data_IF_447370574808
#
_entry.id   IF_447370574808
#
_cell.length_a   1.000
_cell.length_b   1.000
_cell.length_c   1.000
_cell.angle_alpha   90.00
_cell.angle_beta   90.00
_cell.angle_gamma   90.00
#
_symmetry.space_group_name_H-M   'P 1'
#
loop_
_entity.id
_entity.type
_entity.pdbx_description
1 polymer ?
#
# COMPACT_ATOMS: atom_id res chain seq x y z
N UNK A 1 18.28 17.80 -5.07
CA UNK A 1 16.99 18.31 -4.33
C UNK A 1 17.51 18.39 -2.87
N UNK A 2 17.23 19.47 -1.74
CA UNK A 2 17.72 19.62 -0.58
C UNK A 2 17.12 18.72 0.82
N UNK A 3 18.00 18.33 1.32
CA UNK A 3 17.83 17.27 2.26
C UNK A 3 16.40 17.80 3.47
N UNK A 4 15.45 17.45 4.12
CA UNK A 4 14.78 17.88 4.71
C UNK A 4 15.13 18.33 5.82
N UNK A 5 16.50 17.53 6.33
CA UNK A 5 16.82 18.11 7.58
C UNK A 5 17.63 19.34 7.64
N UNK A 6 18.66 19.82 6.41
CA UNK A 6 18.75 21.15 5.94
C UNK A 6 17.86 22.48 5.57
N UNK A 7 16.72 21.97 5.31
CA UNK A 7 15.75 22.47 5.17
C UNK A 7 14.90 23.32 6.29
N UNK A 8 14.88 22.37 7.35
CA UNK A 8 14.86 22.63 8.71
C UNK A 8 15.56 24.08 9.72
N UNK A 9 16.92 22.92 9.02
CA UNK A 9 17.85 24.66 9.59
C UNK A 9 17.59 25.89 9.05
N UNK A 10 17.68 25.70 7.96
CA UNK A 10 17.33 27.09 7.40
C UNK A 10 16.41 27.88 7.66
N UNK A 11 14.90 27.15 7.60
CA UNK A 11 14.01 27.55 8.47
C UNK A 11 13.81 27.99 9.68
N UNK A 12 14.73 27.30 10.57
CA UNK A 12 14.89 27.63 11.90
C UNK A 12 15.38 28.86 12.22
N UNK A 13 16.60 28.73 11.51
CA UNK A 13 17.41 30.30 11.54
C UNK A 13 16.78 31.10 10.54
N UNK A 14 15.70 31.53 9.62
CA UNK A 14 15.09 32.23 9.12
C UNK A 14 13.94 32.75 10.25
N UNK A 15 13.28 31.48 11.22
CA UNK A 15 11.96 31.50 11.70
C UNK A 15 12.86 32.86 13.20
N UNK A 16 14.13 32.23 13.60
CA UNK A 16 14.69 33.69 14.87
C UNK A 16 15.66 34.64 14.45
N UNK A 17 15.93 34.74 12.78
CA UNK A 17 15.79 36.41 12.51
C UNK A 17 14.69 37.23 12.23
N UNK A 18 13.51 36.65 12.15
CA UNK A 18 11.86 36.88 11.91
C UNK A 18 11.69 37.59 13.24
N UNK A 19 12.22 36.82 14.10
CA UNK A 19 11.31 36.69 15.43
C UNK A 19 10.16 35.98 15.73
N UNK A 20 10.02 35.15 14.85
CA UNK A 20 9.07 33.88 14.98
C UNK A 20 9.11 32.81 15.68
N UNK A 21 7.76 32.29 15.77
CA UNK A 21 8.12 30.93 16.57
C UNK A 21 8.17 29.88 15.82
N UNK A 22 9.18 28.71 16.34
CA UNK A 22 9.66 27.76 15.30
C UNK A 22 9.41 26.39 15.92
N UNK A 23 9.11 25.58 15.97
CA UNK A 23 9.49 24.27 16.76
C UNK A 23 9.80 23.03 15.27
N UNK A 24 10.86 22.89 15.34
CA UNK A 24 11.52 21.91 14.25
C UNK A 24 11.37 20.50 14.83
N UNK A 25 10.97 20.14 15.14
CA UNK A 25 10.57 18.67 16.01
C UNK A 25 9.46 18.67 15.52
N UNK A 26 8.20 19.20 15.74
CA UNK A 26 6.90 19.63 15.05
C UNK A 26 6.58 19.15 13.51
N UNK A 27 7.19 20.24 12.84
CA UNK A 27 7.36 20.60 11.43
C UNK A 27 8.05 19.20 10.84
N UNK A 28 9.32 18.68 11.86
CA UNK A 28 9.78 17.29 11.00
C UNK A 28 8.73 16.22 10.59
N UNK A 29 8.10 16.06 12.10
CA UNK A 29 7.01 15.04 12.36
C UNK A 29 6.05 15.12 11.26
N UNK A 30 5.34 16.27 10.79
CA UNK A 30 4.28 16.79 10.16
C UNK A 30 4.89 16.10 8.61
N UNK A 31 6.26 16.95 8.11
CA UNK A 31 6.69 16.65 7.20
C UNK A 31 7.06 14.85 6.84
N UNK A 32 8.11 14.17 7.96
CA UNK A 32 7.48 12.93 7.76
C UNK A 32 6.35 12.16 7.60
N UNK A 33 5.47 12.43 7.69
CA UNK A 33 4.46 12.00 7.79
C UNK A 33 3.78 12.39 6.39
N UNK A 34 3.61 13.07 5.86
CA UNK A 34 3.15 13.57 4.80
C UNK A 34 4.40 12.50 3.27
N UNK A 35 5.59 12.98 3.74
CA UNK A 35 6.26 12.06 2.74
C UNK A 35 6.00 10.58 2.75
N UNK A 36 5.94 10.18 3.78
CA UNK A 36 6.08 8.77 4.10
C UNK A 36 4.23 8.05 3.16
N UNK A 37 3.06 8.76 3.80
CA UNK A 37 2.18 8.28 3.45
C UNK A 37 1.34 8.89 2.60
N UNK A 38 1.69 10.24 2.18
CA UNK A 38 0.94 11.05 0.92
C UNK A 38 1.86 11.76 -0.45
N UNK A 39 2.92 11.20 -0.24
CA UNK A 39 3.91 11.17 -1.39
C UNK A 39 3.88 12.58 -1.42
N UNK A 40 4.00 13.42 -0.65
CA UNK A 40 3.97 14.81 -0.61
C UNK A 40 5.62 15.66 0.01
N UNK A 41 6.30 15.90 -0.75
CA UNK A 41 7.72 16.66 -0.41
C UNK A 41 7.64 17.50 0.22
N UNK A 42 8.66 17.84 1.12
CA UNK A 42 9.06 18.98 2.16
C UNK A 42 8.10 20.40 1.27
N UNK A 43 8.52 20.68 0.11
CA UNK A 43 8.26 21.69 -0.28
C UNK A 43 6.99 22.25 -1.21
N UNK A 44 6.35 21.10 -0.91
CA UNK A 44 4.73 20.80 -1.56
C UNK A 44 3.56 20.79 -0.98
N UNK A 45 2.72 22.16 -0.89
CA UNK A 45 1.45 21.66 0.43
C UNK A 45 0.37 22.35 -0.34
N UNK A 46 -0.18 21.53 -1.22
CA UNK A 46 -1.49 22.01 -1.80
C UNK A 46 -2.73 21.69 -0.67
N UNK A 47 -3.87 22.60 -0.98
CA UNK A 47 -5.25 22.91 -0.52
C UNK A 47 -5.81 21.49 0.03
N UNK A 48 -6.04 21.83 1.24
CA UNK A 48 -6.68 20.67 1.88
C UNK A 48 -5.74 19.55 2.61
N UNK A 49 -4.51 19.85 2.71
CA UNK A 49 -3.33 18.75 2.84
C UNK A 49 -3.42 18.67 4.20
N UNK A 50 -3.39 19.94 5.07
CA UNK A 50 -2.77 20.51 6.49
C UNK A 50 -4.08 19.71 7.20
N UNK A 51 -5.22 19.66 6.73
CA UNK A 51 -6.54 19.52 7.86
C UNK A 51 -6.25 17.50 7.59
N UNK A 52 -6.53 17.66 6.19
CA UNK A 52 -5.70 16.25 6.56
C UNK A 52 -4.67 15.56 7.40
N UNK A 53 -3.51 16.39 7.05
CA UNK A 53 -2.21 15.60 8.39
C UNK A 53 -2.98 15.94 9.72
N UNK A 54 -3.53 17.25 10.04
CA UNK A 54 -3.89 16.98 11.69
C UNK A 54 -4.82 16.49 12.31
N UNK A 55 -5.85 15.55 11.49
CA UNK A 55 -7.36 15.35 11.47
C UNK A 55 -7.53 13.56 10.98
N UNK A 56 -6.20 13.02 10.34
CA UNK A 56 -5.89 12.06 10.04
C UNK A 56 -4.94 11.67 10.37
N UNK A 57 -3.60 12.39 9.53
CA UNK A 57 -2.10 11.30 9.57
C UNK A 57 -1.92 11.43 10.89
N UNK A 58 -1.49 12.04 11.56
CA UNK A 58 -1.20 12.17 12.78
C UNK A 58 -2.22 11.92 13.52
N UNK A 59 -3.31 11.49 14.08
CA UNK A 59 -3.86 11.07 14.87
C UNK A 59 -3.33 9.29 14.48
N UNK A 60 -3.39 9.05 13.50
CA UNK A 60 -3.30 7.46 12.84
C UNK A 60 -2.09 7.24 13.14
N UNK A 61 -1.07 8.08 12.62
CA UNK A 61 0.26 7.42 12.53
C UNK A 61 1.31 8.27 13.14
N UNK A 62 1.02 9.81 13.73
CA UNK A 62 1.74 10.02 14.57
C UNK A 62 2.30 9.80 15.83
N UNK A 63 3.08 10.37 16.58
CA UNK A 63 3.19 9.99 18.10
C UNK A 63 2.22 10.02 19.17
N UNK A 64 2.20 8.83 19.98
CA UNK A 64 1.30 8.69 21.15
C UNK A 64 1.01 10.45 21.59
N UNK A 65 -0.31 10.65 22.30
CA UNK A 65 -0.75 11.89 22.74
C UNK A 65 -0.81 13.06 21.87
N UNK A 66 -1.55 14.09 22.35
CA UNK A 66 -1.78 15.35 22.42
C UNK A 66 -0.29 16.21 21.59
N UNK A 67 0.09 16.62 20.52
CA UNK A 67 0.88 17.23 20.43
C UNK A 67 0.73 18.81 20.93
N UNK A 68 1.60 19.79 21.14
CA UNK A 68 1.56 21.25 21.41
C UNK A 68 0.77 21.75 20.16
N UNK A 69 -0.28 21.87 19.75
CA UNK A 69 -1.27 22.22 18.86
C UNK A 69 -1.36 23.54 18.11
N UNK A 70 -0.66 24.58 19.57
CA UNK A 70 -0.73 25.94 19.05
C UNK A 70 0.59 26.26 18.72
N UNK A 71 1.51 25.38 19.22
CA UNK A 71 3.14 25.58 18.48
C UNK A 71 3.18 24.90 17.55
N UNK A 72 2.68 23.85 16.69
CA UNK A 72 2.22 23.11 15.60
C UNK A 72 1.96 23.88 14.30
N UNK A 73 0.50 24.81 15.14
CA UNK A 73 -0.16 25.88 14.00
C UNK A 73 1.09 26.81 13.54
N UNK A 74 1.31 27.53 14.66
CA UNK A 74 2.01 28.42 14.41
C UNK A 74 3.60 28.08 13.90
N UNK A 75 4.17 27.22 13.84
CA UNK A 75 5.65 26.34 13.27
C UNK A 75 4.91 26.18 11.86
N UNK A 76 3.91 25.63 11.13
CA UNK A 76 3.63 25.46 10.08
C UNK A 76 3.40 26.83 9.37
N UNK A 77 2.73 27.61 10.01
CA UNK A 77 2.31 28.63 9.53
C UNK A 77 4.64 29.76 9.04
N UNK A 78 4.99 29.39 9.89
CA UNK A 78 6.73 30.05 9.70
C UNK A 78 7.22 29.40 8.61
N UNK A 79 7.19 27.91 8.58
CA UNK A 79 7.75 27.56 7.22
C UNK A 79 6.84 28.10 5.89
N UNK A 80 5.60 27.66 5.34
CA UNK A 80 5.21 27.79 4.95
C UNK A 80 6.11 29.35 3.96
N UNK A 81 5.94 30.47 4.85
CA UNK A 81 6.28 31.63 5.12
C UNK A 81 7.72 31.25 4.50
N UNK A 82 8.66 30.72 5.42
CA UNK A 82 9.19 30.60 4.88
C UNK A 82 10.15 30.22 3.40
N UNK A 83 9.15 29.03 3.04
CA UNK A 83 9.10 28.67 1.63
C UNK A 83 8.51 29.42 0.12
N UNK A 84 7.93 29.99 1.21
CA UNK A 84 7.33 31.18 -0.03
C UNK A 84 8.46 32.42 -0.21
N UNK A 85 8.77 32.84 0.83
CA UNK A 85 9.54 34.50 1.32
C UNK A 85 11.45 33.96 0.09
N UNK A 86 11.25 32.89 0.21
CA UNK A 86 12.79 32.37 -0.32
C UNK A 86 12.65 31.16 -1.17
N UNK A 87 11.69 31.64 -2.09
CA UNK A 87 11.32 31.17 -3.47
C UNK A 87 11.67 29.22 -3.69
N UNK A 88 11.34 28.63 -2.24
CA UNK A 88 11.64 27.10 -1.93
C UNK A 88 10.35 26.52 -2.08
N UNK A 89 8.68 27.35 -2.45
CA UNK A 89 7.73 26.66 -2.21
C UNK A 89 7.54 25.94 -3.79
N UNK A 90 6.84 24.43 -3.65
CA UNK A 90 6.69 24.16 -5.01
C UNK A 90 5.34 24.70 -5.54
N UNK A 91 5.23 24.72 -7.06
CA UNK A 91 4.28 24.68 -7.78
C UNK A 91 3.54 23.82 -7.56
N UNK A 92 1.72 24.07 -7.81
CA UNK A 92 0.46 23.92 -6.85
C UNK A 92 0.45 23.87 -5.73
N UNK A 93 1.54 24.40 -5.02
CA UNK A 93 1.14 24.60 -3.73
C UNK A 93 0.04 26.00 -3.30
N UNK A 94 -1.24 26.41 -2.13
CA UNK A 94 -1.87 27.00 -1.86
C UNK A 94 -1.34 28.02 -0.56
N UNK A 95 -1.66 29.20 -1.37
CA UNK A 95 -1.06 30.35 -0.19
C UNK A 95 -0.88 29.81 1.13
N UNK A 96 0.35 30.34 1.70
CA UNK A 96 0.58 30.51 2.91
C UNK A 96 -0.31 30.43 4.18
N UNK A 97 -1.04 31.83 3.38
CA UNK A 97 -2.51 32.63 4.29
C UNK A 97 -3.74 31.87 4.53
N UNK A 98 -3.78 30.47 3.14
CA UNK A 98 -4.96 29.53 3.27
C UNK A 98 -4.76 28.90 4.09
N UNK A 99 -3.38 28.33 3.67
CA UNK A 99 -2.53 26.64 5.01
C UNK A 99 -2.83 27.22 6.35
N UNK A 100 -2.43 28.37 6.74
CA UNK A 100 -2.05 29.12 8.06
C UNK A 100 -4.11 29.05 8.44
N UNK A 101 -5.01 29.29 7.50
CA UNK A 101 -6.15 29.20 8.07
C UNK A 101 -6.79 27.56 8.16
N UNK A 102 -6.54 27.03 7.23
CA UNK A 102 -6.58 25.13 7.43
C UNK A 102 -6.15 24.95 8.35
N UNK A 103 -5.12 25.22 8.88
CA UNK A 103 -4.74 24.30 10.26
C UNK A 103 -4.85 25.63 11.50
N UNK A 104 -5.19 26.85 10.97
CA UNK A 104 -6.04 26.86 12.67
C UNK A 104 -7.21 26.11 12.77
N UNK A 105 -8.12 26.06 11.76
CA UNK A 105 -9.45 25.00 11.85
C UNK A 105 -9.04 24.02 12.17
N UNK A 106 -8.42 23.16 11.66
CA UNK A 106 -8.00 21.94 11.90
C UNK A 106 -7.35 21.94 13.31
N UNK A 107 -6.99 22.76 13.88
CA UNK A 107 -6.48 22.38 14.95
C UNK A 107 -7.51 22.76 16.16
N UNK A 108 -8.22 23.10 15.98
CA UNK A 108 -9.58 23.13 16.72
C UNK A 108 -10.12 21.78 17.33
N UNK A 109 -9.84 20.83 16.53
CA UNK A 109 -10.49 19.35 16.86
C UNK A 109 -9.06 18.38 16.86
N UNK A 110 -8.05 18.77 16.22
CA UNK A 110 -6.95 17.94 16.73
C UNK A 110 -6.51 17.05 17.72
N UNK A 111 -6.95 17.70 19.23
CA UNK A 111 -7.02 17.07 20.34
C UNK A 111 -7.87 16.00 20.68
N UNK A 112 -9.22 16.17 20.22
CA UNK A 112 -9.85 15.17 20.32
C UNK A 112 -9.82 13.96 18.92
N UNK A 113 -9.40 14.47 17.91
CA UNK A 113 -8.98 13.55 17.09
C UNK A 113 -7.77 12.13 17.48
N UNK A 114 -6.54 13.18 18.39
CA UNK A 114 -5.64 12.04 19.08
C UNK A 114 -6.14 11.77 20.27
N UNK A 115 -7.05 11.69 20.68
CA UNK A 115 -7.56 10.87 21.73
C UNK A 115 -8.09 10.37 21.47
N UNK A 116 -8.77 10.06 20.29
CA UNK A 116 -9.41 8.86 20.25
C UNK A 116 -9.19 7.87 19.44
N UNK A 117 -9.31 6.56 20.28
CA UNK A 117 -8.35 5.93 19.57
C UNK A 117 -8.97 4.98 18.40
N UNK A 118 -10.33 5.29 18.15
CA UNK A 118 -10.45 4.53 16.49
C UNK A 118 -9.87 5.59 15.54
N UNK A 119 -9.28 6.64 15.65
CA UNK A 119 -8.76 7.26 15.17
C UNK A 119 -6.69 6.72 14.71
N UNK A 120 -6.68 5.73 15.41
CA UNK A 120 -5.55 5.14 15.40
C UNK A 120 -4.88 4.25 13.86
N UNK A 121 -3.78 4.07 13.98
CA UNK A 121 -3.55 3.16 12.54
C UNK A 121 -3.27 2.11 13.63
N UNK A 122 -3.04 0.54 13.06
CA UNK A 122 -2.83 -0.65 13.52
C UNK A 122 -0.99 -0.27 14.14
N UNK A 123 -0.23 0.59 13.74
CA UNK A 123 1.54 0.50 13.91
C UNK A 123 1.05 1.54 15.49
N UNK A 124 0.42 1.87 15.34
CA UNK A 124 0.37 2.64 16.78
C UNK A 124 -0.25 2.47 17.62
N UNK A 125 -1.24 1.76 17.70
CA UNK A 125 -2.28 0.55 18.37
C UNK A 125 -0.97 -0.08 19.20
N UNK A 126 -0.49 -0.88 17.99
CA UNK A 126 0.61 -2.03 18.52
C UNK A 126 1.75 -1.01 19.32
N UNK A 127 2.42 0.23 19.34
CA UNK A 127 3.26 0.62 19.68
C UNK A 127 2.62 0.96 21.12
N UNK A 128 1.56 1.66 21.06
CA UNK A 128 0.72 1.96 22.37
C UNK A 128 0.76 0.77 23.42
N UNK A 129 -0.11 -0.14 22.58
CA UNK A 129 -0.10 -1.55 23.72
C UNK A 129 1.60 -1.76 24.50
N UNK A 130 3.18 -1.58 23.70
CA UNK A 130 4.20 -2.12 23.50
C UNK A 130 4.66 -0.88 25.05
N UNK A 131 4.22 0.44 24.80
CA UNK A 131 4.44 1.71 26.30
C UNK A 131 3.62 0.90 27.24
N UNK A 132 2.52 0.33 27.02
CA UNK A 132 1.76 -0.31 28.55
C UNK A 132 2.39 -1.35 28.99
N UNK A 133 2.96 -2.24 28.40
CA UNK A 133 3.77 -3.46 28.74
C UNK A 133 4.79 -3.14 29.14
N UNK A 134 5.71 -1.56 28.95
CA UNK A 134 6.95 -1.20 29.79
C UNK A 134 7.87 -1.39 28.23
N UNK A 135 7.70 -2.12 27.25
CA UNK A 135 8.68 -1.85 26.09
C UNK A 135 7.98 -0.80 25.47
N UNK A 136 9.18 0.71 25.05
CA UNK A 136 9.37 1.39 24.47
C UNK A 136 10.59 1.54 23.44
N UNK A 137 10.30 2.12 22.14
CA UNK A 137 11.03 2.38 21.06
C UNK A 137 11.98 3.53 21.27
N UNK A 138 11.71 4.62 21.88
CA UNK A 138 11.92 5.65 22.07
C UNK A 138 14.11 6.41 22.76
N UNK A 139 14.15 5.40 23.25
CA UNK A 139 15.77 5.02 23.84
C UNK A 139 16.65 3.92 23.16
N UNK A 140 15.80 3.39 22.29
CA UNK A 140 16.83 2.12 21.39
C UNK A 140 18.14 2.91 21.00
N UNK A 141 19.26 2.28 21.01
CA UNK A 141 20.37 2.98 20.40
C UNK A 141 20.70 2.09 19.00
N UNK A 142 20.08 1.18 18.51
CA UNK A 142 20.54 0.63 17.14
C UNK A 142 19.26 0.17 16.82
N UNK A 143 19.03 -0.28 15.53
CA UNK A 143 18.01 -0.75 14.95
C UNK A 143 17.69 -2.47 15.11
N UNK A 144 18.74 -3.11 15.47
CA UNK A 144 18.76 -4.35 16.04
C UNK A 144 17.98 -4.62 17.35
N UNK A 145 17.94 -3.19 18.26
CA UNK A 145 17.55 -3.13 19.39
C UNK A 145 15.99 -2.95 19.44
N UNK A 146 16.09 -2.18 18.38
CA UNK A 146 14.23 -1.64 17.50
C UNK A 146 13.60 -3.12 17.28
N UNK A 147 14.05 -3.57 16.59
CA UNK A 147 13.54 -4.71 16.02
C UNK A 147 13.12 -5.87 17.10
N UNK A 148 14.11 -6.01 17.90
CA UNK A 148 14.27 -6.60 19.60
C UNK A 148 12.82 -6.61 20.11
N UNK A 149 12.77 -5.50 20.28
CA UNK A 149 11.60 -4.64 21.36
C UNK A 149 10.35 -4.78 20.73
N UNK A 150 10.51 -4.65 19.24
CA UNK A 150 9.16 -4.55 18.44
C UNK A 150 8.74 -5.94 18.13
N UNK A 151 9.80 -6.84 18.24
CA UNK A 151 9.22 -8.40 17.91
C UNK A 151 8.35 -8.60 18.94
N UNK A 152 9.12 -8.41 20.53
CA UNK A 152 8.68 -8.85 21.50
C UNK A 152 7.04 -7.82 22.06
N UNK A 153 7.28 -6.56 21.98
CA UNK A 153 5.98 -6.05 21.20
C UNK A 153 4.38 -6.97 20.62
N UNK A 154 4.79 -7.54 19.27
CA UNK A 154 4.35 -8.01 18.39
C UNK A 154 4.01 -9.98 19.06
N UNK A 155 4.96 -10.26 19.73
CA UNK A 155 4.62 -11.34 20.54
C UNK A 155 4.19 -11.37 21.31
N UNK A 156 3.74 -10.30 22.18
CA UNK A 156 2.99 -10.13 23.45
C UNK A 156 1.23 -9.81 23.20
N UNK A 157 1.31 -8.97 21.97
CA UNK A 157 -0.02 -8.76 21.38
C UNK A 157 -0.52 -9.69 20.91
N UNK A 158 0.39 -11.00 19.90
CA UNK A 158 -0.65 -11.99 19.37
C UNK A 158 -0.81 -12.91 20.28
N UNK A 159 -0.30 -13.03 21.68
CA UNK A 159 -0.77 -13.95 22.62
C UNK A 159 -1.76 -13.20 23.17
N UNK A 160 -1.96 -12.24 23.32
CA UNK A 160 -3.72 -11.29 23.51
C UNK A 160 -4.98 -12.61 23.07
N UNK A 161 -6.15 -12.88 23.89
CA UNK A 161 -6.97 -13.28 23.53
C UNK A 161 -7.55 -12.60 22.20
N UNK A 162 -8.61 -13.04 20.99
CA UNK A 162 -8.38 -12.23 20.14
C UNK A 162 -9.98 -11.58 20.19
N UNK A 163 -11.05 -11.58 21.31
CA UNK A 163 -11.91 -10.82 21.74
C UNK A 163 -10.98 -9.51 22.27
N UNK A 164 -9.85 -9.48 23.17
CA UNK A 164 -9.10 -8.49 23.75
C UNK A 164 -7.75 -7.34 22.49
N UNK A 165 -7.62 -8.14 21.40
CA UNK A 165 -7.19 -7.36 20.44
C UNK A 165 -8.12 -6.55 19.13
N UNK A 166 -9.37 -7.10 19.72
CA UNK A 166 -10.50 -6.46 19.07
C UNK A 166 -10.99 -5.42 19.81
N UNK A 167 -11.34 -5.45 20.91
CA UNK A 167 -11.03 -4.32 21.91
C UNK A 167 -10.16 -3.11 22.26
N UNK A 168 -9.33 -3.68 21.91
CA UNK A 168 -8.05 -2.53 21.96
C UNK A 168 -7.56 -1.85 19.91
N UNK A 169 -8.63 -2.61 19.02
CA UNK A 169 -8.49 -1.88 17.78
C UNK A 169 -10.01 -1.10 17.47
N UNK A 170 -10.61 -0.18 18.32
CA UNK A 170 -12.05 0.11 18.19
C UNK A 170 -12.14 0.89 16.66
N UNK A 171 -11.00 0.90 16.30
CA UNK A 171 -11.22 2.25 14.84
C UNK A 171 -10.49 1.37 13.49
N UNK A 172 -10.61 -0.31 13.82
CA UNK A 172 -10.39 -1.03 12.85
C UNK A 172 -11.91 -1.54 12.54
N UNK A 173 -12.81 -1.83 13.98
CA UNK A 173 -13.97 -2.36 14.29
C UNK A 173 -15.13 -0.88 13.36
N UNK A 174 -15.22 0.08 13.38
CA UNK A 174 -15.74 0.88 13.29
C UNK A 174 -15.31 1.59 11.41
N UNK A 175 -14.12 1.05 11.21
CA UNK A 175 -14.26 1.28 9.74
C UNK A 175 -14.42 0.16 8.82
N UNK A 176 -14.60 -0.92 9.65
CA UNK A 176 -15.39 -2.07 9.29
C UNK A 176 -16.96 -1.99 9.16
N UNK A 177 -17.50 -0.94 10.49
CA UNK A 177 -18.62 -1.37 10.56
C UNK A 177 -19.39 0.13 10.32
N UNK A 178 -18.36 1.30 9.06
CA UNK A 178 -18.64 1.82 8.34
C UNK A 178 -19.08 1.23 7.09
N UNK A 179 -18.10 0.40 6.62
CA UNK A 179 -18.22 -0.67 5.96
C UNK A 179 -19.73 -1.38 6.24
N UNK A 180 -19.77 -1.89 6.87
CA UNK A 180 -21.06 -2.79 7.85
C UNK A 180 -22.17 -2.11 8.41
N UNK A 181 -22.62 -0.71 7.90
CA UNK A 181 -23.77 -0.42 8.83
C UNK A 181 -25.11 -0.51 7.57
N UNK A 182 -24.83 -1.11 6.34
CA UNK A 182 -25.59 -1.88 5.71
C UNK A 182 -25.46 -3.26 5.73
N UNK A 183 -25.57 -4.14 6.94
CA UNK A 183 -25.44 -5.26 6.82
C UNK A 183 -25.80 -6.24 8.42
N UNK A 184 -26.69 -5.87 8.91
CA UNK A 184 -26.67 -7.33 9.98
C UNK A 184 -27.24 -8.41 9.50
N UNK A 185 -26.49 -8.63 8.42
CA UNK A 185 -26.10 -9.89 7.32
C UNK A 185 -24.93 -10.69 7.38
N UNK A 186 -25.61 -11.95 7.87
CA UNK A 186 -23.97 -13.41 8.21
C UNK A 186 -23.50 -12.82 6.25
N UNK A 187 -21.94 -12.52 6.59
CA UNK A 187 -21.06 -12.86 5.98
C UNK A 187 -20.64 -11.28 5.43
N UNK A 188 -19.37 -10.95 4.91
CA UNK A 188 -18.95 -9.75 4.55
C UNK A 188 -19.39 -9.32 3.23
N UNK A 189 -20.25 -8.77 2.73
CA UNK A 189 -20.98 -8.13 1.99
C UNK A 189 -20.79 -8.19 0.62
N UNK A 190 -19.63 -8.11 0.11
CA UNK A 190 -18.67 -8.39 -1.01
C UNK A 190 -18.10 -9.76 -1.46
N UNK A 191 -18.51 -10.85 -0.40
CA UNK A 191 -18.31 -11.88 -0.52
C UNK A 191 -19.41 -13.03 -1.18
N UNK A 192 -20.76 -12.12 -0.82
CA UNK A 192 -22.20 -12.63 -1.73
C UNK A 192 -22.00 -12.91 -3.42
N UNK A 193 -21.29 -11.44 -3.80
CA UNK A 193 -20.21 -11.44 -4.82
C UNK A 193 -19.61 -12.21 -5.57
N UNK A 194 -18.95 -12.75 -5.00
CA UNK A 194 -18.09 -13.76 -5.46
C UNK A 194 -18.34 -14.86 -6.32
N UNK A 195 -17.80 -15.80 -7.00
CA UNK A 195 -18.34 -16.70 -7.62
C UNK A 195 -18.53 -18.00 -7.21
N UNK A 196 -19.12 -19.04 -7.58
CA UNK A 196 -18.77 -20.71 -6.80
C UNK A 196 -17.28 -20.67 -7.05
N UNK A 197 -16.61 -21.26 -5.80
CA UNK A 197 -14.98 -21.86 -5.59
C UNK A 197 -14.94 -22.65 -6.95
N UNK A 198 -15.83 -23.82 -6.84
CA UNK A 198 -15.93 -24.79 -7.46
C UNK A 198 -15.32 -24.36 -9.27
N UNK A 199 -15.82 -22.93 -9.30
CA UNK A 199 -15.79 -22.53 -10.71
C UNK A 199 -14.39 -21.49 -10.69
N UNK A 200 -14.03 -21.07 -10.14
CA UNK A 200 -12.61 -20.29 -10.02
C UNK A 200 -11.32 -20.91 -9.20
N UNK A 201 -12.12 -21.86 -8.49
CA UNK A 201 -10.61 -22.74 -8.33
C UNK A 201 -9.70 -22.98 -8.89
N UNK A 202 -10.39 -23.98 -9.80
CA UNK A 202 -9.48 -24.71 -11.24
C UNK A 202 -8.97 -23.40 -11.64
N UNK A 203 -9.01 -21.78 -12.16
CA UNK A 203 -8.21 -20.89 -12.84
C UNK A 203 -7.12 -20.78 -12.04
N UNK A 204 -6.77 -20.41 -10.78
CA UNK A 204 -5.79 -20.24 -10.07
C UNK A 204 -5.09 -21.40 -10.03
N UNK A 205 -5.51 -22.47 -9.92
CA UNK A 205 -4.43 -23.78 -9.38
C UNK A 205 -3.38 -24.28 -11.09
N UNK A 206 -4.54 -23.94 -12.48
CA UNK A 206 -3.85 -23.74 -13.17
C UNK A 206 -3.21 -22.87 -13.88
N UNK A 207 -2.84 -21.38 -13.07
CA UNK A 207 -2.51 -20.36 -13.45
C UNK A 207 -0.64 -20.57 -13.73
N UNK A 208 0.18 -20.11 -14.80
CA UNK A 208 1.25 -20.09 -14.75
C UNK A 208 2.08 -19.82 -13.90
N UNK A 209 1.26 -18.66 -13.06
CA UNK A 209 2.14 -17.91 -11.81
C UNK A 209 1.89 -19.02 -10.92
N UNK A 210 0.70 -19.95 -10.25
CA UNK A 210 0.66 -20.79 -9.49
C UNK A 210 2.26 -22.17 -10.09
N UNK A 211 2.03 -22.54 -11.25
CA UNK A 211 2.77 -23.23 -11.21
C UNK A 211 4.40 -22.52 -11.03
N UNK A 212 5.07 -21.42 -11.13
CA UNK A 212 5.54 -20.70 -11.37
C UNK A 212 6.01 -20.88 -9.48
N UNK A 213 5.14 -20.36 -8.52
CA UNK A 213 5.20 -20.37 -7.50
C UNK A 213 5.60 -21.29 -6.54
N UNK A 214 5.32 -22.86 -7.34
CA UNK A 214 5.75 -23.95 -7.06
C UNK A 214 7.20 -24.35 -7.20
N UNK A 215 7.64 -24.07 -8.13
CA UNK A 215 8.89 -24.15 -8.72
C UNK A 215 9.93 -23.46 -7.76
N UNK A 216 9.56 -22.03 -7.23
CA UNK A 216 10.10 -21.42 -6.47
C UNK A 216 10.34 -21.97 -5.15
N UNK A 217 9.08 -22.77 -4.79
CA UNK A 217 8.98 -22.99 -3.04
C UNK A 217 9.61 -24.52 -3.14
N UNK A 218 9.77 -25.06 -4.11
CA UNK A 218 10.39 -26.08 -3.76
C UNK A 218 11.83 -26.22 -3.87
N UNK A 219 12.09 -25.26 -4.79
CA UNK A 219 13.65 -24.61 -4.59
C UNK A 219 14.39 -24.15 -3.55
N UNK A 220 12.99 -23.15 -2.27
CA UNK A 220 13.48 -22.79 -1.76
C UNK A 220 14.05 -23.96 -0.91
N UNK A 221 13.40 -24.97 -0.74
CA UNK A 221 13.05 -26.15 0.38
C UNK A 221 13.41 -25.95 1.71
N UNK A 222 14.30 -26.55 2.51
CA UNK A 222 14.75 -26.41 3.84
C UNK A 222 15.26 -25.44 4.09
N UNK A 223 16.10 -24.29 3.03
CA UNK A 223 16.22 -23.31 3.69
C UNK A 223 17.24 -22.06 2.52
N UNK A 224 16.79 -21.01 2.14
CA UNK A 224 17.70 -19.86 1.62
C UNK A 224 18.14 -18.71 2.09
N UNK A 225 19.59 -18.63 1.85
CA UNK A 225 19.45 -17.17 3.01
C UNK A 225 18.63 -15.83 2.57
N UNK A 226 18.20 -14.81 3.38
CA UNK A 226 17.68 -14.40 2.80
C UNK A 226 18.56 -12.45 4.35
N UNK A 227 18.30 -11.25 3.12
CA UNK A 227 18.77 -10.10 3.93
C UNK A 227 18.06 -10.03 5.50
N UNK A 228 18.35 -8.83 6.33
CA UNK A 228 17.72 -8.38 7.23
C UNK A 228 15.98 -8.07 7.40
N UNK A 229 16.03 -7.68 5.62
CA UNK A 229 14.50 -7.05 5.46
C UNK A 229 13.88 -8.13 4.52
N UNK A 230 14.22 -9.57 4.77
CA UNK A 230 13.64 -10.75 4.52
C UNK A 230 13.70 -11.09 2.81
N UNK A 231 14.67 -10.08 2.14
CA UNK A 231 14.57 -10.66 0.55
C UNK A 231 15.51 -11.54 0.79
N UNK A 232 15.74 -12.50 -0.32
CA UNK A 232 17.05 -13.50 -0.89
C UNK A 232 18.02 -12.00 -1.93
N UNK A 233 19.52 -13.14 -0.55
CA UNK A 233 20.20 -12.67 -0.69
C UNK A 233 20.61 -12.47 -2.29
N UNK A 234 21.65 -11.36 -2.79
CA UNK A 234 22.24 -11.46 -4.61
C UNK A 234 22.46 -12.42 -5.13
N UNK A 235 23.91 -13.06 -4.29
CA UNK A 235 24.35 -14.15 -4.87
C UNK A 235 22.89 -15.60 -4.74
N UNK A 236 22.00 -15.67 -4.46
CA UNK A 236 20.84 -16.70 -4.14
C UNK A 236 19.82 -15.99 -4.69
N UNK A 237 19.45 -14.88 -4.81
CA UNK A 237 18.33 -14.07 -5.89
C UNK A 237 18.98 -14.18 -7.42
N UNK A 238 20.14 -14.62 -7.74
CA UNK A 238 20.73 -15.27 -9.42
C UNK A 238 20.63 -16.40 -9.05
N UNK A 239 20.95 -17.10 -8.16
CA UNK A 239 20.77 -18.57 -8.32
C UNK A 239 19.20 -18.95 -8.38
N UNK A 240 18.59 -18.53 -8.13
CA UNK A 240 17.03 -18.78 -8.15
C UNK A 240 16.59 -17.70 -9.27
N UNK A 241 16.82 -17.01 -10.44
CA UNK A 241 16.51 -16.43 -11.43
C UNK A 241 16.78 -17.64 -12.63
N UNK A 242 18.51 -18.08 -12.32
CA UNK A 242 18.74 -19.20 -13.36
C UNK A 242 17.75 -20.60 -13.16
N UNK A 243 17.24 -20.75 -11.81
CA UNK A 243 16.62 -21.98 -11.71
C UNK A 243 15.42 -22.15 -12.20
N UNK A 244 14.87 -21.07 -11.97
CA UNK A 244 12.96 -20.63 -12.43
C UNK A 244 13.41 -20.36 -13.74
N UNK A 245 14.17 -20.25 -14.91
CA UNK A 245 14.21 -19.76 -15.84
C UNK A 245 13.69 -18.26 -16.11
N UNK A 246 13.75 -17.37 -14.99
CA UNK A 246 13.23 -16.08 -14.87
C UNK A 246 14.04 -14.68 -15.78
N UNK A 247 14.88 -15.06 -16.82
CA UNK A 247 15.11 -14.81 -17.36
C UNK A 247 16.81 -14.44 -17.33
N UNK A 248 17.62 -13.30 -17.88
CA UNK A 248 18.93 -13.04 -17.48
C UNK A 248 18.98 -12.17 -16.25
N UNK A 249 20.04 -12.48 -15.29
CA UNK A 249 20.15 -11.43 -14.37
C UNK A 249 21.10 -10.31 -14.76
N UNK A 250 20.30 -9.15 -14.28
CA UNK A 250 21.44 -7.50 -14.59
C UNK A 250 22.40 -7.61 -13.61
N UNK A 251 23.18 -7.16 -13.92
CA UNK A 251 25.06 -6.60 -12.93
C UNK A 251 24.40 -6.21 -11.99
N UNK A 252 23.49 -5.09 -12.38
CA UNK A 252 23.15 -3.61 -11.65
C UNK A 252 22.09 -4.31 -9.97
N UNK A 253 21.41 -5.10 -10.54
CA UNK A 253 20.73 -5.47 -9.32
C UNK A 253 21.56 -6.08 -8.40
N UNK A 254 20.44 -5.44 -6.71
CA UNK A 254 21.66 -5.82 -5.70
C UNK A 254 20.44 -6.76 -4.95
N UNK A 255 19.25 -7.12 -5.15
CA UNK A 255 18.37 -8.22 -4.38
C UNK A 255 17.26 -8.90 -5.12
N UNK A 256 16.93 -9.82 -5.03
CA UNK A 256 15.64 -10.05 -5.68
C UNK A 256 14.50 -9.38 -5.73
N UNK A 257 14.28 -8.04 -5.12
CA UNK A 257 13.61 -7.04 -5.45
C UNK A 257 14.04 -6.12 -7.24
N UNK A 258 14.83 -6.28 -7.23
CA UNK A 258 15.22 -5.29 -8.19
C UNK A 258 15.05 -5.96 -9.34
N UNK A 259 14.84 -7.68 -9.53
CA UNK A 259 14.44 -8.17 -10.03
C UNK A 259 13.13 -9.25 -10.60
N UNK A 260 11.91 -8.16 -10.90
CA UNK A 260 10.60 -7.94 -10.95
C UNK A 260 9.91 -9.27 -11.25
N UNK A 261 10.04 -10.42 -11.94
CA UNK A 261 9.45 -11.89 -12.25
C UNK A 261 10.03 -12.24 -10.61
N UNK A 262 11.17 -12.50 -10.39
CA UNK A 262 11.28 -13.11 -9.18
C UNK A 262 10.81 -12.55 -8.20
N UNK A 263 10.85 -10.65 -7.43
CA UNK A 263 9.85 -10.21 -6.50
C UNK A 263 8.56 -10.24 -6.75
N UNK A 264 7.84 -10.82 -7.78
CA UNK A 264 6.39 -11.07 -7.62
C UNK A 264 5.69 -12.38 -6.89
N UNK A 265 7.02 -13.53 -7.11
CA UNK A 265 6.86 -14.74 -6.64
C UNK A 265 7.30 -14.83 -5.21
N UNK A 266 8.45 -13.61 -4.80
CA UNK A 266 8.71 -14.14 -3.60
C UNK A 266 7.90 -13.16 -2.93
N UNK A 267 7.26 -12.30 -3.23
CA UNK A 267 5.82 -11.60 -2.23
C UNK A 267 4.58 -12.72 -2.42
N UNK A 268 4.43 -13.05 -3.05
CA UNK A 268 3.23 -14.05 -2.94
C UNK A 268 3.36 -14.99 -2.10
N UNK A 269 4.40 -16.04 -2.21
CA UNK A 269 5.08 -17.04 -1.43
C UNK A 269 5.07 -16.85 -0.13
N UNK A 270 5.58 -15.37 0.32
CA UNK A 270 5.85 -15.07 1.84
C UNK A 270 4.21 -14.55 2.42
N UNK A 271 3.42 -13.78 1.45
CA UNK A 271 2.23 -13.39 1.85
C UNK A 271 1.07 -15.04 1.89
N UNK A 272 1.47 -15.30 1.00
CA UNK A 272 0.88 -16.80 1.32
C UNK A 272 1.19 -18.10 2.43
N UNK A 273 2.27 -17.61 2.92
CA UNK A 273 2.71 -18.45 3.62
C UNK A 273 3.69 -19.40 3.15
N UNK A 274 3.79 -19.77 2.37
CA UNK A 274 4.11 -21.06 1.60
C UNK A 274 6.06 -20.89 1.85
N UNK A 275 6.54 -19.67 2.20
CA UNK A 275 7.34 -19.58 2.32
C UNK A 275 7.77 -18.41 3.58
N UNK A 276 8.30 -19.29 5.08
CA UNK A 276 8.27 -18.36 6.79
C UNK A 276 9.84 -17.90 6.18
N UNK A 277 10.10 -16.60 6.76
CA UNK A 277 11.13 -15.61 6.92
C UNK A 277 11.51 -15.89 8.11
N UNK A 278 12.40 -16.53 8.91
CA UNK A 278 13.20 -16.79 9.85
C UNK A 278 14.40 -15.60 9.98
N UNK A 279 15.01 -15.76 11.11
CA UNK A 279 16.22 -14.45 11.30
C UNK A 279 17.17 -14.69 10.05
N UNK A 280 17.62 -15.67 9.54
CA UNK A 280 18.61 -15.69 8.34
C UNK A 280 18.18 -16.45 6.97
N UNK A 281 17.16 -16.81 7.55
CA UNK A 281 16.58 -18.32 6.34
C UNK A 281 15.29 -17.70 6.06
N UNK A 282 14.87 -18.11 4.75
CA UNK A 282 13.53 -18.31 4.15
C UNK A 282 13.55 -20.12 4.27
N UNK A 283 12.21 -20.82 4.57
CA UNK A 283 11.92 -22.16 4.91
C UNK A 283 10.70 -22.38 3.80
N UNK A 284 10.49 -23.17 3.01
CA UNK A 284 9.11 -23.68 2.14
C UNK A 284 8.59 -24.35 3.38
N UNK A 285 7.20 -23.97 3.25
CA UNK A 285 6.21 -24.59 3.86
C UNK A 285 5.21 -25.22 2.44
N UNK A 286 5.47 -26.53 2.07
CA UNK A 286 4.96 -27.28 1.49
C UNK A 286 3.78 -27.34 1.62
N UNK A 287 3.50 -27.77 2.78
CA UNK A 287 2.09 -28.26 3.41
C UNK A 287 0.81 -27.10 3.27
N UNK A 288 1.46 -25.77 3.07
CA UNK A 288 0.28 -24.61 3.53
C UNK A 288 -0.39 -24.66 1.56
N UNK A 289 -0.19 -25.46 1.27
CA UNK A 289 -0.99 -25.38 -0.06
C UNK A 289 -2.11 -25.71 -0.16
N UNK A 290 -3.14 -24.89 -0.51
CA UNK A 290 -4.78 -25.27 -0.44
C UNK A 290 -4.90 -26.58 -0.96
N UNK A 291 -5.95 -27.31 -0.45
CA UNK A 291 -6.23 -28.42 -0.19
C UNK A 291 -7.93 -28.69 -1.25
N UNK A 292 -8.68 -27.66 -0.69
CA UNK A 292 -9.93 -27.06 -0.92
C UNK A 292 -10.23 -26.29 -1.84
N UNK A 293 -11.40 -26.13 -2.88
CA UNK A 293 -11.40 -25.15 -3.70
C UNK A 293 -12.09 -23.65 -3.37
N UNK A 294 -11.96 -23.74 -2.12
CA UNK A 294 -12.60 -22.34 -0.77
C UNK A 294 -11.03 -21.49 -0.43
N UNK A 295 -10.56 -23.02 -0.55
CA UNK A 295 -8.61 -22.23 -0.53
C UNK A 295 -8.55 -21.90 -1.06
N UNK A 296 -8.59 -22.46 -2.30
CA UNK A 296 -7.47 -22.14 -3.69
C UNK A 296 -7.89 -20.92 -3.97
N UNK A 297 -8.86 -20.32 -3.85
CA UNK A 297 -9.92 -19.21 -3.83
C UNK A 297 -9.16 -18.11 -3.07
N UNK A 298 -8.96 -18.78 -1.88
CA UNK A 298 -8.85 -17.25 -0.93
C UNK A 298 -6.94 -16.86 -0.95
N UNK A 299 -6.41 -18.43 -1.26
CA UNK A 299 -5.08 -18.03 -1.89
C UNK A 299 -4.85 -17.21 -2.96
N UNK A 300 -5.41 -17.13 -3.92
CA UNK A 300 -5.34 -16.88 -5.06
C UNK A 300 -5.88 -15.00 -4.62
N UNK A 301 -6.81 -14.98 -4.02
CA UNK A 301 -6.70 -13.49 -3.61
C UNK A 301 -5.88 -13.05 -3.00
N UNK A 302 -5.53 -13.49 -1.62
CA UNK A 302 -4.13 -13.08 -1.11
C UNK A 302 -3.13 -12.90 -2.16
N UNK A 303 -3.12 -13.86 -2.96
CA UNK A 303 -1.63 -13.29 -3.93
C UNK A 303 -1.98 -12.41 -4.84
N UNK A 304 -3.18 -12.08 -5.56
CA UNK A 304 -3.67 -11.37 -5.98
C UNK A 304 -3.39 -9.59 -5.30
N UNK A 305 -3.55 -9.92 -4.39
CA UNK A 305 -3.52 -8.42 -3.22
C UNK A 305 -2.11 -7.84 -2.91
N UNK A 306 -1.23 -9.38 -2.86
CA UNK A 306 0.27 -8.69 -2.68
C UNK A 306 1.00 -8.19 -3.88
N UNK A 307 0.48 -8.65 -4.65
CA UNK A 307 0.39 -8.39 -6.62
C UNK A 307 0.09 -7.26 -6.94
N UNK A 308 -1.13 -6.53 -6.17
CA UNK A 308 -1.65 -5.13 -6.60
C UNK A 308 -1.13 -3.56 -5.83
N UNK A 309 -0.58 -4.54 -4.63
CA UNK A 309 0.42 -3.56 -3.76
C UNK A 309 1.92 -3.04 -4.75
N UNK A 310 2.23 -4.27 -5.34
CA UNK A 310 3.60 -4.32 -5.89
C UNK A 310 3.24 -3.63 -7.35
N UNK A 311 1.94 -3.76 -8.06
CA UNK A 311 1.75 -2.76 -9.12
C UNK A 311 1.15 -1.39 -8.90
N UNK A 312 0.87 -1.14 -7.87
CA UNK A 312 0.71 0.58 -7.61
C UNK A 312 1.68 0.99 -7.75
N UNK A 313 2.94 0.52 -6.65
CA UNK A 313 4.72 1.25 -6.47
C UNK A 313 5.06 0.86 -8.38
N UNK A 314 5.00 0.20 -8.85
CA UNK A 314 4.96 0.11 -10.08
C UNK A 314 4.45 1.51 -10.91
N UNK A 315 3.79 1.78 -10.55
CA UNK A 315 2.63 2.10 -11.50
C UNK A 315 1.77 1.62 -12.73
N UNK A 316 1.05 0.43 -12.60
CA UNK A 316 0.55 -0.08 -13.55
C UNK A 316 -0.52 -0.93 -13.28
N UNK A 317 -1.40 -0.99 -11.75
CA UNK A 317 -2.25 -0.94 -11.22
C UNK A 317 -3.58 -0.40 -11.86
N UNK A 318 -3.68 0.55 -12.25
CA UNK A 318 -4.58 1.51 -12.86
C UNK A 318 -5.45 0.67 -13.15
N UNK A 319 -5.26 0.12 -14.64
CA UNK A 319 -6.14 -0.67 -15.42
C UNK A 319 -6.98 -2.03 -14.86
N UNK A 320 -6.15 -2.82 -13.92
CA UNK A 320 -6.83 -3.73 -13.55
C UNK A 320 -8.24 -4.00 -13.39
N UNK A 321 -8.71 -3.52 -12.37
CA UNK A 321 -10.06 -3.63 -12.18
C UNK A 321 -11.17 -3.40 -12.86
N UNK A 322 -10.76 -2.14 -13.36
CA UNK A 322 -11.87 -1.73 -14.71
C UNK A 322 -11.83 -2.67 -15.66
N UNK A 323 -10.81 -2.87 -16.04
CA UNK A 323 -10.35 -3.85 -17.09
C UNK A 323 -11.10 -5.73 -16.90
N UNK A 324 -11.24 -6.35 -15.75
CA UNK A 324 -11.25 -7.38 -15.19
C UNK A 324 -13.02 -7.11 -15.02
N UNK A 325 -14.06 -6.17 -14.46
CA UNK A 325 -15.48 -6.14 -14.77
C UNK A 325 -15.48 -5.75 -16.34
N UNK A 326 -14.85 -4.96 -16.94
CA UNK A 326 -15.31 -4.77 -18.59
C UNK A 326 -15.24 -6.34 -19.44
N UNK A 327 -14.29 -6.89 -18.87
CA UNK A 327 -13.91 -8.40 -20.24
C UNK A 327 -15.16 -9.75 -19.05
N UNK A 328 -15.21 -9.17 -18.00
CA UNK A 328 -16.12 -10.25 -17.46
C UNK A 328 -17.15 -11.15 -18.32
N UNK A 329 -17.51 -12.25 -17.85
CA UNK A 329 -18.75 -13.70 -18.35
C UNK A 329 -20.03 -13.36 -17.64
N UNK A 330 -20.25 -12.49 -16.39
CA UNK A 330 -21.05 -12.29 -15.92
C UNK A 330 -21.98 -10.85 -16.84
N UNK A 331 -21.22 -10.14 -16.27
CA UNK A 331 -21.66 -8.83 -16.87
C UNK A 331 -20.75 -7.83 -18.12
N UNK A 332 -19.54 -8.37 -18.44
CA UNK A 332 -19.20 -7.36 -19.86
C UNK A 332 -19.31 -8.55 -20.45
N UNK A 333 -18.35 -8.22 -21.64
CA UNK A 333 -17.89 -9.01 -22.71
C UNK A 333 -16.22 -9.23 -23.31
N UNK A 334 -15.50 -9.82 -24.24
CA UNK A 334 -14.58 -10.18 -24.90
C UNK A 334 -14.28 -9.36 -25.32
N UNK A 335 -12.72 -8.91 -25.20
CA UNK A 335 -12.86 -7.82 -25.72
C UNK A 335 -11.26 -8.19 -26.72
N UNK A 336 -11.06 -7.59 -27.80
CA UNK A 336 -10.01 -8.06 -29.08
C UNK A 336 -9.18 -7.47 -28.10
N UNK A 337 -7.35 -7.99 -28.23
CA UNK A 337 -6.38 -7.48 -27.00
C UNK A 337 -6.19 -5.77 -27.73
N UNK A 338 -6.41 -5.76 -29.42
CA UNK A 338 -5.88 -4.66 -30.03
C UNK A 338 -7.03 -3.59 -29.34
N UNK A 339 -7.90 -4.02 -29.19
CA UNK A 339 -8.99 -2.58 -29.13
C UNK A 339 -9.06 -2.18 -27.74
N UNK A 340 -8.15 -2.80 -26.54
CA UNK A 340 -8.20 -2.30 -25.09
C UNK A 340 -7.61 -1.17 -24.87
N UNK A 341 -6.45 -0.98 -25.58
CA UNK A 341 -6.21 0.11 -25.45
C UNK A 341 -7.28 1.68 -25.77
N UNK A 342 -7.93 1.50 -26.96
CA UNK A 342 -8.76 2.53 -27.08
C UNK A 342 -10.27 2.42 -25.86
N UNK A 343 -10.32 1.24 -25.35
CA UNK A 343 -11.86 1.66 -24.50
C UNK A 343 -11.12 1.68 -23.12
N UNK A 344 -9.83 1.86 -22.77
CA UNK A 344 -9.09 2.48 -21.87
C UNK A 344 -9.27 3.86 -21.65
N UNK A 345 -8.32 3.85 -22.80
CA UNK A 345 -8.60 6.10 -22.76
C UNK A 345 -9.63 6.54 -23.01
N UNK A 346 -10.78 5.61 -23.41
CA UNK A 346 -12.25 6.09 -22.80
C UNK A 346 -12.93 5.91 -21.80
N UNK A 347 -11.66 5.00 -21.01
CA UNK A 347 -12.78 4.77 -19.38
C UNK A 347 -12.40 5.90 -18.54
N UNK A 348 -13.52 6.30 -17.55
CA UNK A 348 -13.98 7.35 -16.94
C UNK A 348 -12.46 6.67 -15.66
N UNK A 349 -12.57 5.22 -15.72
CA UNK A 349 -11.39 5.61 -14.08
C UNK A 349 -9.72 5.42 -14.88
N UNK A 350 -9.56 6.49 -16.01
CA UNK A 350 -8.38 6.18 -16.46
C UNK A 350 -7.53 7.59 -16.16
N UNK A 351 -6.77 8.01 -15.49
CA UNK A 351 -6.17 9.28 -14.57
C UNK A 351 -5.79 9.96 -15.54
N UNK A 352 -5.34 9.36 -16.75
CA UNK A 352 -4.36 9.68 -17.57
C UNK A 352 -5.41 10.40 -19.05
N UNK A 353 -6.59 9.95 -18.86
CA UNK A 353 -7.64 10.38 -20.44
C UNK A 353 -8.42 11.80 -19.71
N UNK A 354 -8.21 12.75 -20.56
CA UNK A 354 -8.69 13.66 -20.75
C UNK A 354 -8.52 14.74 -21.97
N UNK A 355 -9.26 15.50 -22.55
CA UNK A 355 -8.96 16.54 -23.86
C UNK A 355 -7.57 17.11 -23.81
N UNK A 356 -7.10 17.74 -22.34
CA UNK A 356 -5.78 18.30 -22.47
C UNK A 356 -4.95 17.28 -22.46
N UNK A 357 -3.72 17.43 -23.58
CA UNK A 357 -2.66 16.66 -23.61
C UNK A 357 -2.35 15.32 -24.10
N UNK A 358 -3.62 15.00 -24.79
CA UNK A 358 -3.86 13.78 -25.91
C UNK A 358 -2.78 13.15 -25.92
N UNK A 359 -1.39 13.49 -27.01
CA UNK A 359 -0.69 13.40 -27.79
C UNK A 359 0.65 13.16 -26.89
N UNK A 360 0.75 13.62 -25.71
CA UNK A 360 1.66 12.83 -24.52
C UNK A 360 1.37 12.31 -23.79
N UNK A 361 -0.47 12.07 -23.43
CA UNK A 361 -0.77 11.07 -22.41
C UNK A 361 -0.55 9.78 -22.63
N UNK A 362 -1.17 9.59 -24.07
CA UNK A 362 -1.59 8.37 -24.62
C UNK A 362 -0.85 7.52 -24.91
N UNK A 363 0.43 7.90 -24.97
CA UNK A 363 1.02 6.78 -25.10
C UNK A 363 1.81 6.65 -23.39
N UNK A 364 1.46 6.98 -22.74
CA UNK A 364 1.89 6.84 -21.15
C UNK A 364 0.80 5.55 -20.62
N UNK A 365 -0.67 5.74 -21.15
CA UNK A 365 -1.91 5.29 -20.84
C UNK A 365 -1.41 3.83 -21.42
N UNK A 366 -1.21 3.98 -22.59
CA UNK A 366 -1.04 2.60 -23.46
C UNK A 366 0.37 1.87 -22.95
N UNK A 367 1.20 2.31 -22.42
CA UNK A 367 2.15 1.82 -21.73
C UNK A 367 2.25 1.39 -20.40
N UNK A 368 1.05 2.19 -19.72
CA UNK A 368 0.69 1.59 -18.48
C UNK A 368 -0.21 0.16 -18.55
N UNK A 369 -1.27 0.24 -19.51
CA UNK A 369 -2.28 -0.41 -19.67
C UNK A 369 -1.21 -1.89 -20.16
N UNK A 370 -0.10 -1.74 -21.25
CA UNK A 370 0.78 -2.79 -21.47
C UNK A 370 1.37 -4.05 -20.45
N UNK A 371 1.81 -2.84 -19.45
CA UNK A 371 2.42 -3.12 -18.18
C UNK A 371 1.48 -3.67 -17.40
N UNK A 372 0.54 -3.25 -17.15
CA UNK A 372 -0.60 -4.08 -16.33
C UNK A 372 -1.43 -5.70 -16.87
N UNK A 373 -1.55 -5.68 -18.25
CA UNK A 373 -1.44 -6.81 -18.85
C UNK A 373 -0.51 -8.39 -18.73
N UNK A 374 0.81 -7.20 -19.10
CA UNK A 374 1.47 -8.53 -18.64
C UNK A 374 2.09 -8.72 -17.37
N UNK A 375 1.85 -7.60 -16.35
CA UNK A 375 2.42 -8.00 -14.69
C UNK A 375 1.01 -9.12 -14.05
N UNK A 376 0.04 -8.91 -14.66
CA UNK A 376 -1.08 -9.87 -13.99
C UNK A 376 -1.54 -11.14 -15.17
N UNK A 377 -1.05 -11.09 -16.08
CA UNK A 377 -1.20 -11.98 -17.24
C UNK A 377 -0.76 -13.21 -16.94
N UNK A 378 -0.13 -14.19 -16.01
CA UNK A 378 0.15 -14.98 -15.62
C UNK A 378 -0.77 -15.83 -14.70
N UNK A 379 -1.26 -15.15 -14.25
CA UNK A 379 -2.45 -15.44 -12.73
C UNK A 379 -3.66 -15.99 -12.82
N UNK A 380 -4.32 -15.98 -14.47
CA UNK A 380 -5.39 -16.54 -14.76
C UNK A 380 -6.64 -16.18 -14.68
N UNK A 381 -6.16 -14.55 -14.40
CA UNK A 381 -7.26 -13.23 -14.40
C UNK A 381 -8.22 -13.43 -15.45
N UNK A 382 -7.46 -13.97 -16.90
CA UNK A 382 -8.75 -13.68 -18.10
C UNK A 382 -7.31 -15.02 -18.82
N UNK A 383 -8.22 -15.26 -19.53
CA UNK A 383 -7.62 -16.26 -21.15
C UNK A 383 -7.58 -15.03 -21.91
N UNK A 384 -6.83 -15.62 -22.95
CA UNK A 384 -6.59 -15.01 -24.54
C UNK A 384 -6.34 -16.10 -25.37
N UNK A 385 -8.13 -15.91 -26.19
CA UNK A 385 -8.62 -16.74 -27.67
C UNK A 385 -8.65 -15.89 -28.56
N UNK A 386 -8.52 -16.34 -29.81
CA UNK A 386 -8.35 -16.37 -31.28
C UNK A 386 -8.08 -13.97 -31.33
N UNK A 387 -7.24 -13.99 -30.32
CA UNK A 387 -7.00 -12.64 -29.97
C UNK A 387 -7.99 -11.84 -29.05
N UNK A 388 -9.12 -12.56 -28.58
CA UNK A 388 -9.80 -11.79 -27.53
C UNK A 388 -9.37 -11.87 -25.89
N UNK A 389 -9.10 -10.87 -25.29
CA UNK A 389 -8.98 -11.25 -23.60
C UNK A 389 -10.42 -11.76 -23.25
N UNK A 390 -10.78 -12.73 -22.44
CA UNK A 390 -12.16 -13.43 -21.80
C UNK A 390 -11.87 -13.51 -20.18
N UNK A 391 -12.58 -12.65 -19.43
CA UNK A 391 -12.53 -13.05 -17.72
C UNK A 391 -12.83 -14.46 -17.45
N UNK A 392 -11.95 -14.46 -16.70
CA UNK A 392 -12.40 -15.88 -15.28
C UNK A 392 -13.23 -15.43 -14.25
N UNK A 393 -13.91 -16.58 -14.03
CA UNK A 393 -14.63 -16.38 -12.47
C UNK A 393 -13.88 -15.89 -11.77
N UNK A 394 -12.56 -16.31 -11.27
CA UNK A 394 -11.28 -16.32 -10.32
C UNK A 394 -11.41 -14.54 -11.22
N UNK A 395 -11.04 -14.20 -11.72
CA UNK A 395 -10.98 -12.77 -12.30
C UNK A 395 -11.33 -11.50 -12.11
N UNK A 396 -13.08 -12.35 -12.25
CA UNK A 396 -14.22 -11.64 -11.41
C UNK A 396 -13.93 -11.32 -9.89
N UNK A 397 -13.65 -12.65 -9.41
CA UNK A 397 -13.66 -12.90 -8.09
C UNK A 397 -12.49 -11.92 -7.22
N UNK A 398 -11.12 -11.28 -7.90
CA UNK A 398 -10.36 -10.63 -8.04
C UNK A 398 -11.33 -9.43 -8.30
N UNK A 399 -11.74 -8.93 -9.18
CA UNK A 399 -12.37 -7.12 -9.45
C UNK A 399 -13.40 -7.15 -8.05
N UNK A 400 -14.18 -7.63 -7.49
CA UNK A 400 -15.09 -7.64 -6.55
C UNK A 400 -13.68 -7.57 -4.99
N UNK A 401 -13.20 -8.49 -5.10
CA UNK A 401 -12.01 -8.26 -4.03
C UNK A 401 -11.19 -7.09 -3.81
N UNK A 402 -10.57 -6.76 -5.26
CA UNK A 402 -9.89 -5.69 -5.26
C UNK A 402 -10.23 -4.01 -4.91
N UNK A 403 -12.12 -4.16 -5.50
CA UNK A 403 -12.77 -2.98 -5.56
C UNK A 403 -13.30 -2.60 -4.04
N UNK A 404 -13.38 -3.95 -3.22
CA UNK A 404 -13.37 -3.79 -2.01
C UNK A 404 -12.45 -3.44 -0.87
N UNK A 405 -11.45 -3.58 -1.22
CA UNK A 405 -10.07 -3.37 -0.42
C UNK A 405 -9.08 -2.35 -0.21
N UNK A 406 -9.61 -1.75 -2.30
CA UNK A 406 -8.41 -0.68 -2.72
C UNK A 406 -9.20 0.34 -3.25
N UNK A 407 -10.74 0.55 -2.63
CA UNK A 407 -11.83 1.62 -3.11
C UNK A 407 -10.94 3.10 -2.79
N UNK A 408 -10.60 3.95 -3.37
CA UNK A 408 -10.25 5.36 -3.34
C UNK A 408 -11.21 6.02 -2.08
N UNK A 409 -11.65 6.08 -1.64
CA UNK A 409 -12.83 6.58 -1.01
C UNK A 409 -14.26 6.43 -1.58
N UNK A 410 -15.41 5.30 -1.26
CA UNK A 410 -16.79 5.57 -1.14
C UNK A 410 -17.60 6.48 -2.20
N UNK A 411 -16.72 6.00 -3.63
CA UNK A 411 -17.64 6.75 -4.97
C UNK A 411 -18.36 4.67 -5.16
N UNK A 412 -19.52 4.81 -5.22
CA UNK A 412 -19.86 3.48 -5.62
C UNK A 412 -20.14 3.94 -6.99
N UNK A 413 -19.38 2.82 -7.69
CA UNK A 413 -19.55 2.22 -8.76
C UNK A 413 -21.21 1.92 -9.13
N UNK A 414 -21.86 2.67 -9.66
CA UNK A 414 -23.33 3.12 -10.15
C UNK A 414 -23.25 2.16 -11.39
N UNK A 415 -23.60 0.21 -10.58
CA UNK A 415 -23.88 -0.55 -12.21
C UNK A 415 -24.04 -0.25 -13.50
#
# INVERSE_FOLDING_TARGET
MSNPEELLELAQAWATQRGRTFAPELVDTAIRLRDSYDGLEAHRWPARTVEHLMLVRWPSHGPHGVPDVAALVASLDTFWRFLRSTGRMAGGSAEPAALAQEAKKAGKRMAAACTDDRNFGSNKILLGFGEEIGITLDDATSIEEVQERFGRITDAWNALPADERRRRSPGLDALEAEAGAEGDGDGSEWTAGLSDPATSAPHVRASEFVASLRALVDWVGTGREVTSTGALRPVIARAAVDALGLGDWDRSWRSAMDCLPLHRLWLAAVGTELVELRATKAVAHPEAWPTTDREWVAFGLVAAHELYDLAMYEGVEYPLTELLFEIDGHQGAPKKRAAVADWWWQSPGNPLAGPEHDAVMRPISDDTLAGCLEFFGDLGLWTERAGYLIGTDFGWDCAVYLAATHSPDGQEFEG
#
